data_IF_637408160807
#
_entry.id   IF_637408160807
#
_cell.length_a   1.000
_cell.length_b   1.000
_cell.length_c   1.000
_cell.angle_alpha   90.00
_cell.angle_beta   90.00
_cell.angle_gamma   90.00
#
_symmetry.space_group_name_H-M   'P 1'
#
loop_
_entity.id
_entity.type
_entity.pdbx_description
1 polymer ?
#
# COMPACT_ATOMS: atom_id res chain seq x y z
N UNK A 1 -6.42 26.82 -15.64
CA UNK A 1 -6.50 26.61 -14.44
C UNK A 1 -5.18 26.69 -14.21
N UNK A 2 -4.63 27.36 -13.01
CA UNK A 2 -2.84 27.45 -12.75
C UNK A 2 -2.11 26.57 -12.36
N UNK A 3 -1.58 26.01 -13.30
CA UNK A 3 -0.90 24.21 -13.44
C UNK A 3 0.08 24.40 -12.49
N UNK A 4 0.63 25.94 -11.82
CA UNK A 4 1.66 25.99 -10.71
C UNK A 4 1.32 25.34 -9.49
N UNK A 5 0.19 25.04 -9.17
CA UNK A 5 -0.61 24.27 -8.14
C UNK A 5 -0.33 23.03 -7.66
N UNK A 6 0.25 22.41 -8.79
CA UNK A 6 0.89 21.44 -8.48
C UNK A 6 2.03 20.93 -7.81
N UNK A 7 2.84 22.02 -7.45
CA UNK A 7 4.11 22.60 -6.82
C UNK A 7 3.07 22.59 -5.16
N UNK A 8 2.04 23.04 -5.52
CA UNK A 8 1.59 22.73 -3.74
C UNK A 8 1.33 21.25 -3.38
N UNK A 9 1.38 20.69 -3.54
CA UNK A 9 1.17 19.14 -3.81
C UNK A 9 2.99 19.05 -2.60
N UNK A 10 3.85 19.39 -3.34
CA UNK A 10 4.85 18.98 -1.86
C UNK A 10 4.84 19.78 -0.64
N UNK A 11 3.86 20.26 -0.29
CA UNK A 11 3.50 20.88 1.04
C UNK A 11 2.51 19.81 1.38
N UNK A 12 2.63 18.36 0.69
CA UNK A 12 1.74 17.15 1.43
C UNK A 12 2.81 16.68 2.42
N UNK A 13 4.01 16.63 2.06
CA UNK A 13 4.66 15.98 2.41
C UNK A 13 5.15 16.63 3.83
N UNK A 14 4.99 17.43 4.39
CA UNK A 14 5.24 18.14 5.76
C UNK A 14 4.23 17.60 6.53
N UNK A 15 3.05 17.16 6.48
CA UNK A 15 2.15 16.66 7.37
C UNK A 15 2.25 14.96 7.49
N UNK A 16 3.33 14.34 6.64
CA UNK A 16 3.34 13.45 6.97
C UNK A 16 3.77 12.61 8.18
N UNK A 17 3.91 11.58 8.89
CA UNK A 17 4.68 11.13 9.76
C UNK A 17 5.15 9.45 9.96
N UNK A 18 6.08 9.60 11.01
CA UNK A 18 7.03 8.22 10.68
C UNK A 18 5.59 6.92 10.71
N UNK A 19 5.66 6.32 9.92
CA UNK A 19 5.32 5.17 9.67
C UNK A 19 3.84 5.04 8.68
N UNK A 20 3.55 6.42 8.21
CA UNK A 20 2.27 7.02 7.18
C UNK A 20 3.20 5.97 5.53
N UNK A 21 1.15 5.83 5.45
CA UNK A 21 1.77 4.92 4.07
C UNK A 21 0.46 6.10 2.97
N UNK A 22 1.27 6.71 2.24
CA UNK A 22 0.68 7.93 1.50
C UNK A 22 -0.08 6.74 0.43
N UNK A 23 -1.25 7.09 0.20
CA UNK A 23 -2.75 6.59 -1.04
C UNK A 23 -2.60 7.84 -1.85
N UNK A 24 -2.57 7.44 -2.80
CA UNK A 24 -3.28 8.83 -4.16
C UNK A 24 -4.13 7.96 -5.37
N UNK A 25 -5.41 8.15 -4.92
CA UNK A 25 -6.35 7.99 -5.64
C UNK A 25 -6.37 8.85 -7.06
N UNK A 26 -5.33 8.66 -7.94
CA UNK A 26 -5.36 9.25 -9.18
C UNK A 26 -6.68 9.12 -10.24
N UNK A 27 -7.12 10.56 -10.96
CA UNK A 27 -8.42 9.97 -11.77
C UNK A 27 -7.67 10.32 -13.30
N UNK A 28 -6.59 10.47 -13.44
CA UNK A 28 -5.78 10.16 -14.65
C UNK A 28 -4.73 8.96 -14.82
N UNK A 29 -5.02 7.95 -14.78
CA UNK A 29 -4.23 6.85 -14.41
C UNK A 29 -3.27 6.26 -15.10
N UNK A 30 -3.09 7.02 -16.25
CA UNK A 30 -2.62 6.79 -17.36
C UNK A 30 -1.17 7.75 -17.26
N UNK A 31 -1.19 8.27 -16.23
CA UNK A 31 -0.12 9.29 -15.98
C UNK A 31 0.38 9.46 -14.85
N UNK A 32 1.74 9.35 -14.64
CA UNK A 32 2.69 9.11 -13.69
C UNK A 32 2.95 10.00 -12.92
N UNK A 33 2.27 10.42 -11.60
CA UNK A 33 1.48 11.45 -10.12
C UNK A 33 3.23 11.12 -9.43
N UNK A 34 3.72 9.93 -9.56
CA UNK A 34 4.54 9.51 -8.34
C UNK A 34 6.02 8.73 -9.13
N UNK A 35 6.78 9.52 -8.49
CA UNK A 35 8.60 9.00 -9.25
C UNK A 35 9.61 9.66 -7.78
N UNK A 36 11.14 9.59 -8.67
CA UNK A 36 11.78 9.38 -7.24
C UNK A 36 11.96 10.60 -6.89
N UNK A 37 11.79 11.72 -7.36
CA UNK A 37 11.33 13.16 -6.27
C UNK A 37 10.53 13.27 -5.14
N UNK A 38 9.24 12.37 -4.99
CA UNK A 38 8.28 11.78 -4.55
C UNK A 38 8.57 10.96 -3.22
N UNK A 39 9.44 9.67 -4.09
CA UNK A 39 9.81 9.34 -2.75
C UNK A 39 10.68 9.35 -1.93
N UNK A 40 11.86 10.25 -2.47
CA UNK A 40 12.61 10.55 -1.40
C UNK A 40 12.05 11.88 -0.74
N UNK A 41 10.99 12.40 -1.42
CA UNK A 41 10.28 13.81 -0.39
C UNK A 41 9.43 13.01 0.88
N UNK A 42 8.60 11.47 0.44
CA UNK A 42 8.11 10.67 1.60
C UNK A 42 8.82 10.10 2.30
N UNK A 43 9.98 9.12 1.66
CA UNK A 43 11.02 8.82 2.64
C UNK A 43 11.51 9.88 3.93
N UNK A 44 11.86 10.68 3.18
CA UNK A 44 12.47 12.26 4.65
C UNK A 44 11.74 12.70 5.43
N UNK A 45 10.20 12.54 5.02
CA UNK A 45 9.03 12.63 6.43
C UNK A 45 9.08 11.54 6.80
N UNK A 46 9.39 10.48 6.93
CA UNK A 46 9.56 9.34 7.59
C UNK A 46 8.03 8.16 7.10
N UNK A 47 7.41 8.27 6.28
CA UNK A 47 6.67 7.47 5.15
C UNK A 47 7.35 6.08 5.07
N UNK A 48 6.61 5.16 5.32
CA UNK A 48 7.18 3.51 5.19
C UNK A 48 6.73 3.12 3.49
N UNK A 49 5.67 3.64 2.87
CA UNK A 49 5.84 3.44 1.58
C UNK A 49 4.72 4.19 0.82
N UNK A 50 4.28 3.95 -0.48
CA UNK A 50 3.12 4.33 -1.27
C UNK A 50 1.75 3.59 -2.53
N UNK A 51 1.24 4.10 -1.83
CA UNK A 51 0.03 3.11 -2.98
C UNK A 51 -0.45 4.21 -3.96
N UNK A 52 -0.87 3.83 -4.99
CA UNK A 52 -0.61 4.65 -6.04
C UNK A 52 -1.99 4.19 -7.19
N UNK A 53 -2.47 4.62 -7.39
CA UNK A 53 -4.06 4.42 -8.11
C UNK A 53 -3.37 4.82 -9.54
N UNK A 54 -2.78 4.09 -10.45
CA UNK A 54 -2.60 4.12 -11.55
C UNK A 54 -0.57 3.67 -12.19
N UNK A 55 -0.40 4.70 -13.18
CA UNK A 55 1.56 4.09 -13.31
C UNK A 55 2.49 4.71 -12.69
N UNK A 56 3.33 4.69 -12.53
CA UNK A 56 3.94 5.51 -11.41
C UNK A 56 5.75 5.65 -12.62
N UNK A 57 6.92 6.37 -12.00
CA UNK A 57 8.21 6.52 -13.18
C UNK A 57 9.11 6.41 -12.19
N UNK A 58 10.14 6.34 -12.86
CA UNK A 58 11.54 6.35 -11.32
C UNK A 58 11.27 4.66 -10.81
N UNK A 59 10.99 3.57 -11.54
CA UNK A 59 10.91 2.78 -10.32
C UNK A 59 12.17 2.09 -10.00
N UNK A 60 13.14 2.29 -10.88
CA UNK A 60 14.40 1.85 -10.59
C UNK A 60 14.94 2.44 -9.07
N UNK A 61 14.62 3.69 -9.31
CA UNK A 61 14.97 4.96 -8.83
C UNK A 61 14.66 4.79 -7.16
N UNK A 62 13.12 4.02 -6.94
CA UNK A 62 12.20 4.06 -5.83
C UNK A 62 13.28 2.69 -5.29
N UNK A 63 13.06 1.33 -6.12
CA UNK A 63 13.79 0.16 -5.54
C UNK A 63 15.21 0.86 -5.10
N UNK A 64 16.25 1.26 -5.46
CA UNK A 64 17.33 1.56 -5.07
C UNK A 64 17.48 2.58 -3.49
N UNK A 65 16.76 3.01 -3.04
CA UNK A 65 16.16 3.84 -2.28
C UNK A 65 15.42 3.20 -1.12
N UNK A 66 15.29 1.65 -1.38
CA UNK A 66 14.16 0.97 -0.66
C UNK A 66 13.09 1.49 -0.30
N UNK A 67 11.84 2.20 -0.94
CA UNK A 67 10.90 2.48 -0.70
C UNK A 67 9.88 2.30 -1.42
N UNK A 68 8.64 1.03 -0.77
CA UNK A 68 8.20 0.32 -1.45
C UNK A 68 6.88 1.53 -2.17
N UNK A 69 6.79 1.81 -3.30
CA UNK A 69 5.84 2.23 -4.27
C UNK A 69 4.93 0.71 -5.03
N UNK A 70 3.33 1.12 -4.78
CA UNK A 70 2.73 -0.09 -5.56
C UNK A 70 1.82 0.70 -6.28
N UNK A 71 1.80 0.09 -7.57
CA UNK A 71 1.54 0.75 -8.59
C UNK A 71 0.82 -0.29 -9.75
N UNK A 72 0.03 0.28 -10.54
CA UNK A 72 -0.82 -0.35 -11.45
C UNK A 72 -0.02 -0.70 -12.83
N UNK A 73 1.27 -0.12 -13.31
CA UNK A 73 2.68 -0.38 -13.86
C UNK A 73 3.11 1.00 -13.77
N UNK A 74 3.78 0.83 -14.56
CA UNK A 74 5.20 1.97 -14.65
C UNK A 74 5.32 2.42 -16.29
N UNK A 75 5.31 4.01 -16.25
CA UNK A 75 4.84 4.69 -18.09
C UNK A 75 5.87 6.06 -17.80
N UNK A 76 6.50 6.64 -18.68
CA UNK A 76 7.45 8.11 -18.84
C UNK A 76 6.50 9.23 -18.69
N UNK A 77 5.30 9.23 -18.89
CA UNK A 77 3.89 10.43 -18.83
C UNK A 77 3.95 11.20 -17.81
N UNK A 78 4.50 12.65 -17.56
CA UNK A 78 4.35 12.77 -15.95
C UNK A 78 2.82 13.71 -16.35
N UNK A 79 2.07 13.53 -15.17
CA UNK A 79 0.92 14.11 -14.58
C UNK A 79 1.03 15.93 -14.67
N UNK A 80 2.35 16.79 -14.66
CA UNK A 80 2.18 17.66 -14.95
C UNK A 80 0.90 18.28 -16.51
N UNK A 81 0.58 19.69 -15.91
CA UNK A 81 -0.08 20.42 -16.90
C UNK A 81 -1.09 19.04 -17.38
N UNK A 82 -2.08 18.14 -16.62
CA UNK A 82 -2.91 17.36 -16.72
C UNK A 82 -3.79 16.95 -15.56
N UNK A 83 -2.76 17.37 -14.45
CA UNK A 83 -3.33 16.76 -13.26
C UNK A 83 -2.91 18.32 -11.78
N UNK A 84 -4.16 17.80 -11.04
CA UNK A 84 -3.87 18.59 -9.72
C UNK A 84 -4.07 17.86 -8.80
N UNK A 85 -3.85 17.89 -6.97
CA UNK A 85 -4.00 17.08 -6.19
C UNK A 85 -5.16 18.43 -5.94
N UNK A 86 -6.29 17.78 -5.60
CA UNK A 86 -7.54 18.56 -5.56
C UNK A 86 -7.94 18.12 -3.76
N UNK A 87 -7.76 17.87 -3.35
CA UNK A 87 -8.02 17.19 -1.60
C UNK A 87 -6.47 15.99 -1.23
N UNK A 88 -6.61 16.39 0.42
CA UNK A 88 -5.92 16.16 0.99
C UNK A 88 -6.28 15.36 2.24
N UNK A 89 -6.08 14.47 2.72
CA UNK A 89 -6.66 13.17 4.41
C UNK A 89 -7.79 13.16 4.34
N UNK A 90 -8.43 12.70 2.67
CA UNK A 90 -10.16 12.32 2.22
C UNK A 90 -9.87 10.96 1.93
N UNK A 91 -11.18 10.31 2.59
CA UNK A 91 -11.46 9.27 2.53
C UNK A 91 -11.33 8.86 0.27
N UNK A 92 -10.12 7.63 0.24
CA UNK A 92 -10.08 7.57 -1.29
C UNK A 92 -11.00 6.20 -1.56
N UNK A 93 -11.04 5.97 -2.80
CA UNK A 93 -11.09 4.49 -3.35
C UNK A 93 -10.60 4.15 -4.57
N UNK A 94 -10.01 3.25 -4.57
CA UNK A 94 -8.91 2.39 -5.58
C UNK A 94 -9.71 0.89 -5.67
N UNK A 95 -9.78 0.79 -7.04
CA UNK A 95 -10.50 -0.67 -7.44
C UNK A 95 -12.10 -1.11 -6.25
N UNK A 96 -12.85 -0.09 -5.81
CA UNK A 96 -13.88 0.06 -4.90
C UNK A 96 -13.70 -0.02 -3.51
N UNK A 97 -12.19 -0.21 -3.00
CA UNK A 97 -12.01 -0.43 -1.66
C UNK A 97 -12.38 1.33 -0.97
N UNK A 98 -12.66 1.04 -0.21
CA UNK A 98 -12.70 2.61 0.89
C UNK A 98 -11.31 2.64 1.39
N UNK A 99 -10.19 3.37 1.40
CA UNK A 99 -9.55 3.79 2.53
C UNK A 99 -9.46 5.33 3.15
N UNK A 100 -9.77 4.71 4.65
CA UNK A 100 -9.70 6.17 5.08
C UNK A 100 -8.64 6.72 6.02
N UNK A 101 -8.26 7.53 6.71
CA UNK A 101 -7.52 8.32 7.28
C UNK A 101 -7.31 7.30 8.54
N UNK A 102 -5.73 6.95 8.75
CA UNK A 102 -5.37 6.18 10.41
C UNK A 102 -6.41 4.19 9.68
N UNK A 103 -6.61 4.37 8.42
CA UNK A 103 -6.63 2.86 8.45
C UNK A 103 -5.38 1.77 7.95
N UNK A 104 -4.90 1.11 8.87
CA UNK A 104 -3.88 0.00 8.70
C UNK A 104 -3.57 -0.56 7.17
N UNK A 105 -2.45 -0.35 6.80
CA UNK A 105 -2.14 -0.78 5.71
C UNK A 105 -1.53 -1.55 5.37
N UNK A 106 -1.10 -3.09 5.48
CA UNK A 106 -0.35 -4.27 4.79
C UNK A 106 -0.34 -4.43 3.66
N UNK A 107 1.59 -4.55 3.21
CA UNK A 107 1.44 -4.57 1.68
C UNK A 107 2.43 -5.70 1.67
N UNK A 108 3.20 -6.31 0.90
CA UNK A 108 3.99 -7.37 0.25
C UNK A 108 4.07 -7.61 -0.78
N UNK A 109 4.81 -8.59 -1.75
CA UNK A 109 4.80 -9.17 -2.69
C UNK A 109 3.03 -9.75 -3.59
N UNK A 110 2.46 -10.33 -2.68
CA UNK A 110 1.17 -10.24 -3.40
C UNK A 110 0.04 -9.22 -3.21
N UNK A 111 0.23 -8.60 -2.82
CA UNK A 111 -0.60 -7.13 -3.00
C UNK A 111 -0.43 -6.45 -1.46
N UNK A 112 -2.17 -6.17 -1.40
CA UNK A 112 -1.78 -4.72 -0.23
C UNK A 112 -3.17 -5.08 0.42
N UNK A 113 -3.56 -5.43 1.57
CA UNK A 113 -4.78 -5.23 2.59
C UNK A 113 -4.64 -4.26 3.30
N UNK A 114 -6.18 -3.16 3.10
CA UNK A 114 -6.75 -2.44 3.74
C UNK A 114 -7.42 -2.69 4.82
N UNK A 115 -7.05 -2.58 6.05
CA UNK A 115 -7.30 -3.18 7.62
C UNK A 115 -8.33 -1.55 8.01
N UNK A 116 -9.48 -1.31 8.46
CA UNK A 116 -9.99 -0.49 8.80
C UNK A 116 -10.00 -0.07 10.32
N UNK A 117 -9.73 0.89 11.00
CA UNK A 117 -9.54 1.36 12.00
C UNK A 117 -9.73 0.72 13.11
N UNK A 118 -11.16 0.49 12.61
CA UNK A 118 -12.08 -0.29 14.18
C UNK A 118 -11.49 -1.52 14.18
N UNK A 119 -11.68 -2.10 13.80
CA UNK A 119 -11.18 -3.68 13.41
C UNK A 119 -9.83 -4.01 13.73
N UNK A 120 -8.61 -3.07 13.89
CA UNK A 120 -7.53 -3.65 14.04
C UNK A 120 -6.89 -4.40 14.25
N UNK A 121 -7.34 -4.19 15.77
CA UNK A 121 -6.56 -5.01 16.77
C UNK A 121 -7.40 -6.47 16.53
N UNK A 122 -8.87 -6.61 16.40
CA UNK A 122 -9.44 -7.89 15.98
C UNK A 122 -8.67 -8.35 15.17
N UNK A 123 -8.48 -7.86 13.60
CA UNK A 123 -7.78 -8.59 12.74
C UNK A 123 -5.77 -9.12 12.75
N UNK A 124 -5.51 -8.28 13.76
CA UNK A 124 -4.21 -8.85 14.04
C UNK A 124 -3.96 -9.79 14.85
N UNK A 125 -5.08 -9.71 16.23
CA UNK A 125 -4.98 -10.84 17.03
C UNK A 125 -5.13 -12.03 16.10
N UNK A 126 -6.49 -12.17 15.44
CA UNK A 126 -6.82 -13.16 14.49
C UNK A 126 -5.69 -13.48 13.52
N UNK A 127 -5.19 -12.85 12.63
CA UNK A 127 -4.11 -13.39 11.99
C UNK A 127 -2.76 -14.07 12.59
N UNK A 128 -2.68 -13.27 13.96
CA UNK A 128 -1.42 -14.21 14.37
C UNK A 128 -1.40 -15.82 14.89
N UNK A 129 -3.07 -15.87 15.18
CA UNK A 129 -3.19 -17.14 15.75
C UNK A 129 -3.59 -17.88 14.59
N UNK A 130 -3.90 -17.40 13.69
CA UNK A 130 -4.41 -18.46 12.39
C UNK A 130 -2.50 -18.74 12.01
N UNK A 131 -1.85 -17.93 11.64
CA UNK A 131 -0.60 -18.22 11.17
C UNK A 131 0.03 -18.99 12.02
N UNK A 132 0.02 -19.31 13.56
CA UNK A 132 0.60 -19.43 14.52
C UNK A 132 0.11 -21.84 14.22
N UNK A 133 -0.90 -21.52 13.81
CA UNK A 133 -1.90 -22.81 13.25
C UNK A 133 -1.47 -23.46 12.35
N UNK A 134 -1.33 -22.67 10.83
CA UNK A 134 -0.51 -22.91 9.52
C UNK A 134 0.59 -23.23 10.16
N UNK A 135 1.95 -22.69 10.69
CA UNK A 135 2.84 -23.35 11.17
C UNK A 135 3.09 -24.73 11.59
N UNK A 136 1.90 -25.06 13.05
CA UNK A 136 1.69 -26.43 13.06
C UNK A 136 1.03 -27.65 11.64
N UNK A 137 0.10 -27.23 11.09
CA UNK A 137 0.20 -27.60 9.93
C UNK A 137 1.40 -27.99 8.73
N UNK A 138 2.05 -27.02 8.90
CA UNK A 138 3.28 -27.06 8.17
C UNK A 138 4.43 -28.35 8.49
N UNK A 139 4.61 -28.76 9.99
CA UNK A 139 5.13 -29.37 10.64
C UNK A 139 5.06 -30.80 10.36
N UNK A 140 3.51 -30.76 10.53
CA UNK A 140 2.53 -32.08 9.84
C UNK A 140 2.39 -32.39 8.66
N UNK A 141 2.37 -32.00 7.92
CA UNK A 141 2.89 -32.27 6.12
C UNK A 141 4.16 -32.07 5.93
N UNK A 142 5.14 -32.24 6.99
CA UNK A 142 6.57 -32.33 6.49
C UNK A 142 6.63 -33.96 7.46
N UNK A 143 6.21 -34.20 7.99
CA UNK A 143 6.53 -35.47 8.77
C UNK A 143 5.54 -36.48 7.90
N UNK A 144 4.65 -35.99 6.36
CA UNK A 144 4.06 -37.01 5.92
C UNK A 144 2.26 -37.25 6.43
N UNK A 145 1.89 -36.67 7.51
CA UNK A 145 0.57 -37.12 7.73
C UNK A 145 -0.53 -36.53 6.15
N UNK A 146 -1.45 -37.90 6.40
CA UNK A 146 -2.32 -37.69 5.05
C UNK A 146 -2.81 -36.64 5.51
N UNK A 147 -3.75 -35.81 4.18
CA UNK A 147 -4.42 -34.74 3.98
C UNK A 147 -6.11 -34.64 4.76
N UNK A 148 -6.21 -35.89 4.83
CA UNK A 148 -7.37 -36.19 5.44
C UNK A 148 -7.67 -35.87 7.45
N UNK A 149 -6.36 -36.91 7.61
CA UNK A 149 -6.02 -36.56 8.97
C UNK A 149 -5.63 -35.29 9.93
N UNK A 150 -5.00 -34.58 8.61
CA UNK A 150 -4.87 -32.71 9.02
C UNK A 150 -6.17 -32.38 8.75
N UNK A 151 -6.83 -32.92 8.10
CA UNK A 151 -8.69 -31.87 7.80
C UNK A 151 -9.10 -32.08 9.39
N UNK A 152 -8.77 -32.81 9.69
CA UNK A 152 -9.64 -33.65 10.63
C UNK A 152 -9.22 -33.04 12.41
N UNK A 153 -7.81 -33.11 12.39
CA UNK A 153 -6.80 -32.53 13.40
C UNK A 153 -7.00 -30.61 13.41
N UNK A 154 -7.15 -30.11 12.31
CA UNK A 154 -7.24 -28.40 12.05
C UNK A 154 -8.00 -27.92 11.50
N UNK A 155 -8.92 -28.64 10.91
CA UNK A 155 -10.39 -28.09 10.62
C UNK A 155 -9.78 -27.93 8.93
N UNK A 156 -11.25 -27.33 8.13
CA UNK A 156 -10.08 -26.54 6.85
C UNK A 156 -9.64 -25.36 6.90
N UNK A 157 -8.54 -25.67 6.62
CA UNK A 157 -7.13 -24.61 6.38
C UNK A 157 -7.17 -24.32 5.30
#
# INVERSE_FOLDING_TARGET
>A
EDFKKIYDSLNLYDNVVSNDIIVVANKIPDFAFFGELNANLALRAGASGAIIDGVTRDTRETVDIGFPVFSKGNYCKDTRKRGIVTAKNRTVIIDGISIHKNDLIFGDKDGIVVIPKKYEREIIDTALEKMKNEKMILIDVAKGIKTSELTEKYGMF
#
